data_IF_509296816880
#
_entry.id   IF_509296816880
#
_cell.length_a   1.000
_cell.length_b   1.000
_cell.length_c   1.000
_cell.angle_alpha   90.00
_cell.angle_beta   90.00
_cell.angle_gamma   90.00
#
_symmetry.space_group_name_H-M   'P 1'
#
loop_
_entity.id
_entity.type
_entity.pdbx_description
1 polymer ?
#
# COMPACT_ATOMS: atom_id res chain seq x y z
N UNK A 1 -14.84 5.86 4.83
CA UNK A 1 -13.94 5.57 4.30
C UNK A 1 -12.65 5.56 5.10
N UNK A 2 -12.05 4.34 5.24
CA UNK A 2 -10.47 4.75 6.47
C UNK A 2 -9.33 5.12 5.58
N UNK A 3 -8.15 5.50 6.66
CA UNK A 3 -7.18 5.45 5.46
C UNK A 3 -6.45 4.69 4.49
N UNK A 4 -6.48 3.32 5.07
CA UNK A 4 -6.57 1.87 4.30
C UNK A 4 -7.00 1.98 2.79
N UNK A 5 -8.41 2.51 3.18
CA UNK A 5 -9.40 2.60 1.91
C UNK A 5 -9.25 3.64 0.73
N UNK A 6 -8.46 5.10 1.72
CA UNK A 6 -8.13 5.54 0.66
C UNK A 6 -6.88 5.23 0.08
N UNK A 7 -6.07 5.03 0.64
CA UNK A 7 -4.72 4.28 -0.34
C UNK A 7 -4.77 3.35 -0.81
N UNK A 8 -5.48 2.34 -0.84
CA UNK A 8 -6.33 1.60 -2.15
C UNK A 8 -7.11 2.17 -3.06
N UNK A 9 -7.34 3.03 -2.73
CA UNK A 9 -8.79 3.86 -3.72
C UNK A 9 -7.41 4.78 -4.82
N UNK A 10 -6.16 5.00 -4.19
CA UNK A 10 -5.03 6.38 -4.63
C UNK A 10 -4.73 5.06 -5.55
N UNK A 11 -4.43 3.95 -5.27
CA UNK A 11 -3.56 2.76 -5.89
C UNK A 11 -4.50 2.12 -7.06
N UNK A 12 -5.96 2.46 -7.12
CA UNK A 12 -6.80 1.76 -8.10
C UNK A 12 -6.59 2.42 -9.00
N UNK A 13 -7.34 4.20 -8.85
CA UNK A 13 -7.95 5.50 -9.33
C UNK A 13 -6.07 5.62 -10.79
N UNK A 14 -4.92 4.75 -9.86
CA UNK A 14 -3.53 5.21 -11.03
C UNK A 14 -3.59 3.74 -11.25
N UNK A 15 -3.87 2.82 -11.62
CA UNK A 15 -3.72 1.38 -11.91
C UNK A 15 -2.02 0.77 -11.29
N UNK A 16 -1.95 1.19 -10.45
CA UNK A 16 -0.69 0.81 -9.35
C UNK A 16 -0.66 -0.82 -9.24
N UNK A 17 -2.00 -0.73 -8.61
CA UNK A 17 -2.65 -2.66 -8.38
C UNK A 17 -2.71 -3.34 -9.74
N UNK A 18 -2.33 -2.82 -10.91
CA UNK A 18 -2.41 -3.42 -12.05
C UNK A 18 -0.87 -3.64 -12.60
N UNK A 19 -0.25 -5.03 -12.86
CA UNK A 19 0.87 -4.96 -13.43
C UNK A 19 0.77 -5.47 -15.01
N UNK A 20 1.66 -4.95 -15.81
CA UNK A 20 1.83 -5.20 -17.31
C UNK A 20 3.43 -5.46 -17.62
N UNK A 21 3.51 -6.23 -18.55
CA UNK A 21 4.89 -6.68 -18.86
C UNK A 21 6.24 -5.47 -19.36
N UNK A 22 5.96 -4.06 -18.71
CA UNK A 22 6.65 -3.50 -18.92
C UNK A 22 8.34 -2.54 -18.25
N UNK A 23 8.44 -3.43 -17.58
CA UNK A 23 9.63 -3.60 -16.78
C UNK A 23 9.63 -3.11 -15.72
N UNK A 24 10.39 -2.83 -14.30
CA UNK A 24 10.58 -2.54 -13.52
C UNK A 24 9.90 -1.37 -13.09
N UNK A 25 8.76 -0.85 -11.90
CA UNK A 25 8.19 -0.05 -11.49
C UNK A 25 9.11 0.36 -10.74
N UNK A 26 9.16 1.99 -10.54
CA UNK A 26 9.74 2.94 -9.58
C UNK A 26 9.29 3.53 -8.57
N UNK A 27 9.45 3.72 -7.75
CA UNK A 27 8.59 5.22 -6.41
C UNK A 27 8.40 6.58 -7.36
N UNK A 28 9.77 6.56 -7.95
CA UNK A 28 9.54 7.99 -9.18
C UNK A 28 8.17 7.64 -10.34
N UNK A 29 7.58 6.93 -10.66
CA UNK A 29 6.77 6.12 -11.64
C UNK A 29 5.48 6.25 -10.88
N UNK A 30 5.51 5.94 -9.28
CA UNK A 30 4.41 5.64 -9.02
C UNK A 30 3.96 7.43 -8.36
N UNK A 31 5.17 7.77 -8.25
CA UNK A 31 4.97 9.63 -7.70
C UNK A 31 3.98 10.37 -8.71
N UNK A 32 4.42 10.19 -9.91
CA UNK A 32 4.29 10.57 -11.06
C UNK A 32 2.88 10.09 -11.66
N UNK A 33 2.12 9.07 -11.21
CA UNK A 33 1.08 8.64 -11.62
C UNK A 33 -0.14 9.15 -10.17
N UNK A 34 0.42 9.03 -9.27
CA UNK A 34 -0.54 9.77 -7.86
C UNK A 34 -0.33 11.35 -8.06
N UNK A 35 0.44 11.83 -8.47
CA UNK A 35 0.64 13.49 -8.27
C UNK A 35 -0.42 13.91 -9.40
N UNK A 36 -0.80 12.81 -10.72
CA UNK A 36 -2.12 13.20 -11.67
C UNK A 36 -3.21 12.89 -11.10
N UNK A 37 -3.73 11.69 -10.32
CA UNK A 37 -5.04 11.55 -9.89
C UNK A 37 -5.38 12.85 -8.80
N UNK A 38 -3.81 12.73 -7.96
CA UNK A 38 -4.59 13.63 -6.72
C UNK A 38 -4.94 15.24 -7.20
N UNK A 39 -4.49 15.49 -8.24
CA UNK A 39 -4.45 17.12 -9.24
C UNK A 39 -6.03 17.21 -9.30
N UNK A 40 -6.66 16.21 -10.01
CA UNK A 40 -8.04 16.05 -10.02
C UNK A 40 -9.42 15.32 -9.20
N UNK A 41 -8.81 15.02 -7.83
CA UNK A 41 -9.42 14.17 -6.53
C UNK A 41 -10.04 15.79 -5.63
N UNK A 42 -11.10 15.57 -5.05
CA UNK A 42 -11.60 16.23 -4.21
C UNK A 42 -12.42 15.86 -3.02
N UNK A 43 -11.58 15.22 -1.81
CA UNK A 43 -12.33 15.15 -0.61
C UNK A 43 -12.74 15.67 0.78
N UNK A 44 -14.14 15.25 0.89
CA UNK A 44 -15.07 16.20 1.71
C UNK A 44 -15.18 17.84 1.45
N UNK A 45 -15.18 18.26 0.05
CA UNK A 45 -15.41 19.45 -0.95
C UNK A 45 -14.16 20.07 -0.45
N UNK A 46 -12.77 19.55 -0.35
CA UNK A 46 -11.41 20.24 -0.08
C UNK A 46 -10.54 19.72 -1.63
N UNK A 47 -9.86 20.21 -2.00
CA UNK A 47 -9.21 19.52 -3.39
C UNK A 47 -7.80 18.49 -2.77
N UNK A 48 -7.76 17.70 -3.09
CA UNK A 48 -6.73 16.48 -2.05
C UNK A 48 -5.09 16.53 -2.42
N UNK A 49 -4.84 17.81 -3.26
CA UNK A 49 -3.45 18.30 -3.54
C UNK A 49 -3.07 19.50 -2.25
N UNK A 50 -4.06 19.87 -1.62
CA UNK A 50 -4.10 20.68 -0.59
C UNK A 50 -3.61 20.51 0.94
N UNK A 51 -4.60 18.92 1.37
CA UNK A 51 -4.48 18.41 2.22
C UNK A 51 -3.40 16.87 2.21
N UNK A 52 -2.25 16.52 0.90
CA UNK A 52 -2.23 15.47 0.87
C UNK A 52 -0.51 15.43 0.18
N UNK A 53 0.22 15.55 1.17
CA UNK A 53 1.55 15.61 0.60
C UNK A 53 2.27 13.97 0.01
N UNK A 54 2.57 14.00 -0.99
CA UNK A 54 3.11 12.71 -1.31
C UNK A 54 4.58 12.64 -1.56
N UNK A 55 5.51 12.04 -0.78
CA UNK A 55 6.77 12.10 -0.69
C UNK A 55 7.46 12.02 -2.08
N UNK A 56 7.72 13.09 -2.63
CA UNK A 56 8.81 12.67 -4.16
C UNK A 56 10.19 11.89 -4.03
N UNK A 57 10.18 11.37 -5.44
CA UNK A 57 11.51 10.61 -5.38
C UNK A 57 12.56 11.19 -5.45
N UNK A 58 13.83 10.64 -4.78
CA UNK A 58 15.08 11.11 -4.60
C UNK A 58 15.56 11.86 -6.07
N UNK A 59 16.12 13.46 -6.09
CA UNK A 59 16.76 13.63 -7.17
C UNK A 59 18.03 14.62 -6.80
N UNK A 60 19.39 14.13 -7.34
CA UNK A 60 20.30 15.21 -6.33
C UNK A 60 20.45 16.00 -6.48
N UNK A 61 19.69 17.18 -7.50
CA UNK A 61 19.66 18.46 -7.62
C UNK A 61 18.30 18.91 -6.94
N UNK A 62 17.51 18.11 -6.06
CA UNK A 62 15.73 18.69 -5.93
C UNK A 62 15.84 18.41 -4.15
N UNK A 63 17.21 18.42 -3.47
CA UNK A 63 16.88 18.41 -2.05
C UNK A 63 16.77 19.32 -1.64
N UNK A 64 16.98 20.46 -1.76
CA UNK A 64 16.49 22.18 -1.58
C UNK A 64 14.88 21.78 -2.26
N UNK A 65 14.32 21.92 -3.02
CA UNK A 65 13.31 21.85 -3.63
C UNK A 65 12.08 21.03 -3.12
N UNK A 66 12.23 19.73 -2.51
CA UNK A 66 11.82 18.63 -1.79
C UNK A 66 11.68 19.44 -0.13
N UNK A 67 12.45 19.79 0.22
CA UNK A 67 12.29 20.44 1.75
C UNK A 67 11.57 21.36 1.70
N UNK A 68 11.63 22.83 0.97
CA UNK A 68 10.84 23.58 0.51
C UNK A 68 9.46 23.34 0.38
N UNK A 69 9.18 21.88 -0.14
CA UNK A 69 7.79 21.82 -0.57
C UNK A 69 7.14 21.04 0.50
N UNK A 70 8.11 19.91 1.43
CA UNK A 70 7.76 19.56 2.80
C UNK A 70 7.22 20.97 3.66
N UNK A 71 7.74 22.16 3.91
CA UNK A 71 8.37 23.43 5.04
C UNK A 71 7.17 23.90 4.43
N UNK A 72 6.41 24.08 3.25
CA UNK A 72 5.54 25.29 2.73
C UNK A 72 4.22 24.11 3.70
N UNK A 73 3.85 22.70 3.13
CA UNK A 73 3.05 22.09 3.28
C UNK A 73 2.37 22.09 4.56
N UNK A 74 3.70 21.57 5.57
CA UNK A 74 3.69 21.67 6.85
C UNK A 74 3.71 22.56 8.00
N UNK A 75 3.73 23.91 7.76
CA UNK A 75 3.51 25.43 8.15
C UNK A 75 2.49 25.67 8.22
N UNK A 76 1.15 24.60 7.37
CA UNK A 76 -0.30 25.18 7.28
C UNK A 76 -0.76 23.99 8.74
N UNK A 77 0.24 23.14 9.42
CA UNK A 77 -0.52 22.44 9.89
C UNK A 77 -0.45 22.91 11.60
N UNK A 78 -1.08 22.47 12.35
CA UNK A 78 -0.78 22.86 14.11
C UNK A 78 -2.26 23.37 14.25
N UNK A 79 -2.42 23.84 15.69
CA UNK A 79 -3.28 23.92 15.89
C UNK A 79 -2.69 25.59 16.58
N UNK A 80 -3.71 26.71 16.10
CA UNK A 80 -4.87 27.70 15.69
C UNK A 80 -5.50 28.21 16.57
N UNK A 81 -5.82 28.67 17.55
CA UNK A 81 -6.77 29.04 18.66
C UNK A 81 -7.59 27.47 18.64
N UNK A 82 -8.54 27.45 18.40
CA UNK A 82 -9.59 26.22 18.64
C UNK A 82 -9.28 25.10 17.00
N UNK A 83 -8.94 25.81 16.23
CA UNK A 83 -8.61 25.10 15.04
C UNK A 83 -7.61 24.13 15.39
N UNK A 84 -7.56 22.78 14.65
CA UNK A 84 -6.02 22.21 14.68
C UNK A 84 -6.12 21.70 12.97
N UNK A 85 -5.15 22.14 12.48
CA UNK A 85 -4.87 21.62 11.21
C UNK A 85 -4.22 20.66 10.99
N UNK A 86 -4.70 19.77 9.96
CA UNK A 86 -4.13 18.19 9.93
C UNK A 86 -3.59 17.98 8.63
N UNK A 87 -2.88 17.17 7.78
CA UNK A 87 -2.54 16.94 6.82
C UNK A 87 -2.62 15.17 6.83
N UNK A 88 -2.10 15.14 5.17
CA UNK A 88 -1.82 13.45 4.91
C UNK A 88 -0.23 13.60 4.39
N UNK A 89 0.46 12.53 4.68
CA UNK A 89 1.63 12.37 4.31
C UNK A 89 1.67 10.85 3.75
N UNK A 90 1.95 11.05 2.54
CA UNK A 90 1.84 9.58 1.54
C UNK A 90 3.66 9.19 1.31
N UNK A 91 3.82 8.02 1.68
CA UNK A 91 5.75 7.46 1.12
C UNK A 91 5.81 5.88 1.77
N UNK A 92 6.96 5.64 1.28
CA UNK A 92 7.47 4.61 1.66
C UNK A 92 8.21 4.55 2.88
N UNK A 93 8.22 3.81 3.85
CA UNK A 93 9.03 3.69 4.82
C UNK A 93 10.17 3.38 4.75
N UNK A 94 11.25 3.74 4.70
CA UNK A 94 12.96 3.25 5.36
C UNK A 94 13.12 2.87 6.26
N UNK A 95 12.71 3.20 7.65
CA UNK A 95 13.24 2.64 8.55
C UNK A 95 12.16 2.96 9.64
N UNK A 96 12.13 2.46 11.25
CA UNK A 96 11.71 2.25 11.81
C UNK A 96 12.63 2.16 13.13
N UNK A 97 12.46 2.73 13.85
CA UNK A 97 13.38 2.93 15.06
C UNK A 97 12.79 3.58 16.58
N UNK A 98 12.61 2.69 17.82
CA UNK A 98 12.48 3.29 18.83
C UNK A 98 12.99 4.74 19.08
N UNK A 99 12.31 5.44 20.11
CA UNK A 99 13.27 6.72 20.54
C UNK A 99 12.95 7.06 21.76
N UNK A 100 13.23 7.99 23.06
CA UNK A 100 13.21 7.99 24.70
C UNK A 100 11.31 8.45 24.26
N UNK A 101 10.72 8.51 23.63
CA UNK A 101 9.19 9.09 23.48
C UNK A 101 8.19 8.28 22.65
N UNK A 102 8.77 7.44 22.85
CA UNK A 102 8.01 6.43 21.27
C UNK A 102 8.77 6.03 20.24
N UNK A 103 7.99 6.24 19.51
CA UNK A 103 8.56 5.62 17.85
C UNK A 103 8.80 6.52 16.86
N UNK A 104 10.12 6.32 15.87
CA UNK A 104 10.10 7.20 14.28
C UNK A 104 10.34 6.73 12.95
N UNK A 105 9.10 6.63 12.57
CA UNK A 105 8.88 6.09 11.09
C UNK A 105 9.80 7.29 10.17
N UNK A 106 10.75 6.54 9.64
CA UNK A 106 11.75 7.70 8.29
C UNK A 106 11.14 7.20 7.20
N UNK A 107 10.59 8.08 6.62
CA UNK A 107 10.23 7.91 4.84
C UNK A 107 11.60 8.03 4.49
N UNK A 108 11.37 7.23 2.85
CA UNK A 108 12.82 7.67 2.17
C UNK A 108 12.71 9.06 0.98
N UNK A 109 13.78 9.68 0.95
CA UNK A 109 13.72 10.62 0.58
C UNK A 109 13.26 12.12 1.12
N UNK A 110 12.99 11.76 2.58
CA UNK A 110 12.35 12.54 3.59
C UNK A 110 13.02 12.95 4.46
N UNK A 111 13.78 14.02 5.04
CA UNK A 111 14.51 14.74 5.87
C UNK A 111 13.63 14.65 7.26
N UNK A 112 12.93 15.34 7.47
CA UNK A 112 12.04 14.72 8.68
C UNK A 112 11.79 13.89 8.94
N UNK A 113 11.58 13.29 10.04
CA UNK A 113 10.93 12.12 10.08
C UNK A 113 9.12 12.18 10.74
N UNK A 114 8.65 11.28 10.95
CA UNK A 114 7.34 11.14 11.77
C UNK A 114 7.63 10.45 13.37
N UNK A 115 7.00 10.82 13.72
CA UNK A 115 7.12 10.40 15.69
C UNK A 115 5.35 10.22 16.29
N UNK A 116 5.48 9.00 16.66
CA UNK A 116 4.18 8.47 17.13
C UNK A 116 4.68 7.63 18.24
N UNK A 117 3.19 7.88 19.22
CA UNK A 117 3.68 7.51 20.56
C UNK A 117 3.61 5.60 20.50
N UNK A 118 4.35 5.32 21.53
CA UNK A 118 4.29 3.43 21.50
C UNK A 118 2.79 2.73 21.46
N UNK A 119 1.76 3.15 21.84
CA UNK A 119 0.39 2.84 21.66
C UNK A 119 0.17 3.40 20.02
N UNK A 120 0.31 4.14 19.39
CA UNK A 120 0.04 4.50 18.11
C UNK A 120 1.01 3.59 17.35
N UNK A 121 1.80 3.12 17.57
CA UNK A 121 2.69 2.22 16.97
C UNK A 121 2.57 0.82 17.04
N UNK A 122 2.05 0.13 18.31
CA UNK A 122 1.42 -0.90 18.42
C UNK A 122 -0.05 -1.26 17.71
N UNK A 123 -1.18 -0.49 17.55
CA UNK A 123 -2.34 -0.35 16.88
C UNK A 123 -1.81 -0.10 15.29
N UNK A 124 -0.90 0.51 14.75
CA UNK A 124 -0.73 0.16 13.79
C UNK A 124 0.14 -1.16 13.01
N UNK A 125 0.92 -1.62 14.07
CA UNK A 125 1.36 -2.72 14.26
C UNK A 125 0.36 -4.03 13.80
N UNK A 126 -0.39 -3.83 14.95
CA UNK A 126 -1.60 -5.05 15.03
C UNK A 126 -2.49 -4.56 13.86
N UNK A 127 -2.50 -3.79 13.36
CA UNK A 127 -3.98 -3.85 11.95
C UNK A 127 -3.05 -4.13 10.85
N UNK A 128 -1.85 -3.90 10.24
CA UNK A 128 -0.97 -3.90 9.16
C UNK A 128 -0.06 -4.77 9.50
N UNK A 129 0.30 -6.06 10.05
CA UNK A 129 1.51 -7.02 10.82
C UNK A 129 1.99 -6.77 9.32
N UNK A 130 1.79 -7.03 8.11
CA UNK A 130 2.86 -8.08 7.17
C UNK A 130 3.59 -6.97 6.71
N UNK A 131 2.86 -6.04 6.16
CA UNK A 131 3.48 -4.56 6.32
C UNK A 131 4.80 -3.97 7.20
N UNK A 132 4.15 -4.08 8.50
CA UNK A 132 4.99 -3.68 9.43
C UNK A 132 5.94 -4.84 10.13
N UNK A 133 5.88 -5.63 9.39
CA UNK A 133 6.98 -7.30 9.93
C UNK A 133 8.35 -6.71 9.48
N UNK A 134 9.40 -7.32 10.48
CA UNK A 134 10.76 -7.06 10.43
C UNK A 134 11.03 -7.71 9.44
N UNK A 135 10.82 -9.57 8.93
CA UNK A 135 10.45 -10.75 8.20
C UNK A 135 9.83 -9.91 6.88
N UNK A 136 10.16 -9.31 6.65
CA UNK A 136 9.07 -8.86 4.81
C UNK A 136 9.95 -9.57 3.79
N UNK A 137 9.67 -10.12 3.08
CA UNK A 137 10.05 -10.49 1.56
C UNK A 137 11.22 -9.57 0.82
N UNK A 138 12.03 -9.97 0.53
CA UNK A 138 13.28 -9.15 -0.08
C UNK A 138 12.43 -8.12 -0.99
N UNK A 139 13.19 -6.81 -1.31
CA UNK A 139 12.72 -6.09 -1.89
C UNK A 139 11.38 -5.61 -2.15
N UNK A 140 10.41 -6.21 -1.10
CA UNK A 140 9.07 -5.52 -0.68
C UNK A 140 9.09 -4.07 -0.31
N UNK A 141 8.24 -3.79 -0.31
CA UNK A 141 8.44 -2.65 0.25
C UNK A 141 6.84 -1.66 1.13
N UNK A 142 7.03 -1.28 2.20
CA UNK A 142 5.96 -0.69 3.26
C UNK A 142 5.57 0.74 2.77
N UNK A 143 4.44 0.93 2.22
CA UNK A 143 4.05 2.48 1.95
C UNK A 143 2.58 2.42 2.76
N UNK A 144 3.26 4.07 3.75
CA UNK A 144 2.56 4.53 4.53
C UNK A 144 1.45 5.60 4.27
N UNK A 145 0.65 6.18 4.07
CA UNK A 145 -0.38 6.91 4.73
C UNK A 145 -0.37 7.51 6.08
N UNK A 146 -0.21 8.27 6.44
CA UNK A 146 -0.43 8.84 7.38
C UNK A 146 -1.06 10.48 7.87
N UNK A 147 -2.00 10.29 8.66
CA UNK A 147 -2.61 11.87 9.29
C UNK A 147 -1.43 12.20 10.64
N UNK A 148 -1.14 13.13 10.23
CA UNK A 148 -0.17 14.16 10.56
C UNK A 148 -0.61 15.31 11.52
N UNK A 149 -0.01 15.73 12.29
CA UNK A 149 -0.17 17.05 12.79
C UNK A 149 1.10 17.54 13.19
N UNK A 150 1.49 18.67 13.14
CA UNK A 150 3.15 19.85 13.33
C UNK A 150 2.97 19.99 14.96
N UNK A 151 4.16 19.82 15.59
CA UNK A 151 3.94 20.44 17.36
C UNK A 151 4.33 22.22 16.96
N UNK A 152 4.29 22.85 18.31
CA UNK A 152 5.29 23.77 18.00
C UNK A 152 6.63 23.84 17.89
N UNK A 153 7.19 22.64 18.35
CA UNK A 153 8.88 22.88 17.93
C UNK A 153 8.78 22.04 16.47
N UNK A 154 7.70 22.06 15.95
CA UNK A 154 8.24 21.95 14.54
C UNK A 154 8.34 20.30 14.12
N UNK A 155 7.92 19.54 15.01
CA UNK A 155 8.02 17.84 14.93
C UNK A 155 6.80 17.71 14.29
N UNK A 156 6.85 16.50 13.18
CA UNK A 156 5.93 16.20 12.58
C UNK A 156 5.54 14.55 13.32
N UNK A 157 4.05 15.04 14.23
CA UNK A 157 3.25 13.25 15.21
C UNK A 157 2.17 12.99 13.83
N UNK A 158 2.51 11.37 14.27
CA UNK A 158 1.21 10.10 13.24
C UNK A 158 0.31 9.98 14.89
N UNK A 159 -1.29 11.06 14.14
CA UNK A 159 -2.54 10.99 14.64
C UNK A 159 -3.21 9.74 14.42
N UNK A 160 -3.03 9.44 13.07
CA UNK A 160 -3.52 8.32 12.53
C UNK A 160 -3.05 7.69 11.61
N UNK A 161 -3.07 6.72 10.95
CA UNK A 161 -2.31 5.66 9.93
C UNK A 161 -2.72 4.43 8.99
N UNK A 162 -2.17 4.20 8.05
CA UNK A 162 -2.41 3.19 7.35
C UNK A 162 -1.09 2.79 6.62
N UNK A 163 -0.63 1.34 6.41
CA UNK A 163 0.53 0.51 5.80
C UNK A 163 0.04 -0.50 5.30
N UNK A 164 0.30 -0.48 4.18
CA UNK A 164 0.34 -1.50 3.12
C UNK A 164 1.79 -2.37 2.60
N UNK A 165 1.42 -3.35 2.21
CA UNK A 165 2.85 -4.21 1.83
C UNK A 165 2.69 -4.27 0.16
N UNK A 166 4.03 -3.60 -0.05
CA UNK A 166 3.72 -3.69 -1.76
C UNK A 166 5.20 -4.70 -1.97
N UNK A 167 4.73 -5.66 -3.16
CA UNK A 167 6.45 -5.89 -3.65
C UNK A 167 7.01 -5.07 -4.75
N UNK A 168 8.40 -5.67 -5.22
CA UNK A 168 9.39 -4.75 -5.51
C UNK A 168 8.56 -3.68 -7.02
N UNK A 169 7.47 -3.99 -7.66
CA UNK A 169 7.09 -3.13 -8.54
C UNK A 169 5.76 -2.55 -8.14
N UNK A 170 5.31 -2.11 -6.93
CA UNK A 170 4.32 -1.47 -5.92
C UNK A 170 3.09 -2.41 -6.15
N UNK A 171 2.88 -3.33 -6.70
CA UNK A 171 1.83 -4.42 -6.35
C UNK A 171 1.16 -4.32 -5.08
N UNK A 172 -0.07 -4.12 -4.46
CA UNK A 172 -0.45 -4.10 -3.07
C UNK A 172 -0.13 -5.74 -2.41
N UNK A 173 -0.10 -6.12 -1.58
CA UNK A 173 -0.07 -7.33 -1.00
C UNK A 173 -0.66 -7.41 0.55
N UNK A 174 -1.25 -8.20 0.82
CA UNK A 174 -2.18 -8.57 2.07
C UNK A 174 -1.14 -9.24 3.20
N UNK A 175 -0.43 -10.56 2.17
CA UNK A 175 0.75 -11.24 3.14
C UNK A 175 2.05 -11.29 2.06
N UNK A 176 3.16 -12.01 2.95
CA UNK A 176 4.19 -12.11 2.11
C UNK A 176 4.23 -13.23 1.47
N UNK A 177 2.93 -14.11 1.04
CA UNK A 177 3.07 -14.88 0.54
C UNK A 177 2.50 -14.15 -0.77
N UNK A 178 1.26 -13.22 -0.68
CA UNK A 178 0.89 -13.11 -1.79
C UNK A 178 2.15 -11.97 -2.85
N UNK A 179 3.06 -11.21 -1.53
CA UNK A 179 4.61 -10.63 -2.48
C UNK A 179 4.98 -11.71 -3.25
N UNK A 180 5.27 -12.56 -3.03
CA UNK A 180 5.89 -13.87 -3.66
C UNK A 180 5.29 -14.65 -4.93
N UNK A 181 3.99 -14.53 -4.44
CA UNK A 181 3.22 -14.91 -5.80
C UNK A 181 2.95 -13.96 -7.37
N UNK A 182 2.93 -12.18 -6.77
CA UNK A 182 2.92 -11.22 -7.20
C UNK A 182 4.31 -11.52 -8.20
N UNK A 183 5.89 -11.28 -7.77
CA UNK A 183 6.98 -11.51 -8.13
C UNK A 183 7.32 -12.43 -8.91
N UNK A 184 6.56 -13.64 -8.31
CA UNK A 184 6.23 -15.05 -9.61
C UNK A 184 6.06 -14.62 -10.68
N UNK A 185 4.21 -14.19 -10.93
CA UNK A 185 3.85 -13.68 -11.83
C UNK A 185 3.87 -12.67 -12.73
N UNK A 186 5.00 -11.47 -12.05
CA UNK A 186 5.52 -10.50 -12.89
C UNK A 186 7.03 -11.32 -13.94
N UNK A 187 7.94 -11.96 -13.07
CA UNK A 187 8.93 -12.38 -13.67
C UNK A 187 8.27 -13.44 -14.56
N UNK A 188 7.01 -13.94 -14.44
CA UNK A 188 6.51 -14.98 -15.92
C UNK A 188 6.03 -14.12 -17.21
N UNK A 189 6.67 -12.91 -16.89
CA UNK A 189 5.67 -11.87 -17.70
C UNK A 189 3.72 -12.13 -17.78
N UNK A 190 3.42 -12.29 -16.93
CA UNK A 190 2.02 -12.39 -17.26
C UNK A 190 1.18 -11.39 -16.56
N UNK A 191 0.56 -10.14 -17.48
CA UNK A 191 -0.53 -8.82 -16.73
C UNK A 191 -1.01 -9.64 -15.87
N UNK A 192 -1.54 -8.49 -14.78
CA UNK A 192 -2.74 -8.88 -14.02
C UNK A 192 -3.66 -7.77 -13.34
N UNK A 193 -3.94 -7.91 -12.25
CA UNK A 193 -4.05 -6.71 -11.33
C UNK A 193 -4.32 -7.65 -10.15
N UNK A 194 -4.26 -6.69 -8.99
CA UNK A 194 -4.69 -7.09 -7.31
C UNK A 194 -5.47 -6.17 -7.17
N UNK A 195 -6.76 -7.10 -7.36
CA UNK A 195 -8.35 -6.44 -6.68
C UNK A 195 -7.77 -5.74 -5.38
N UNK A 196 -8.18 -4.36 -5.15
CA UNK A 196 -8.36 -4.15 -3.68
C UNK A 196 -9.49 -3.97 -3.33
N UNK A 197 -9.82 -3.63 -1.61
CA UNK A 197 -11.23 -3.69 -1.17
C UNK A 197 -11.16 -2.10 -0.97
N UNK A 198 -12.08 -1.11 -1.00
CA UNK A 198 -12.20 -0.20 -0.07
C UNK A 198 -13.14 0.54 -0.25
N UNK A 199 -14.13 -0.27 -0.20
CA UNK A 199 -15.81 -0.15 -0.54
C UNK A 199 -16.07 -1.39 0.89
N UNK A 200 -16.98 -1.75 1.60
CA UNK A 200 -17.66 -2.80 2.17
C UNK A 200 -18.45 -3.73 2.04
N UNK A 201 -18.55 -3.58 0.52
CA UNK A 201 -19.08 -4.84 -0.20
C UNK A 201 -18.47 -6.10 -0.62
N UNK A 202 -19.80 -6.99 -0.06
CA UNK A 202 -19.30 -8.17 0.01
C UNK A 202 -18.66 -9.21 -1.49
N UNK A 203 -17.99 -8.37 -1.92
CA UNK A 203 -17.58 -8.87 -3.66
C UNK A 203 -16.45 -9.95 -2.95
N UNK A 204 -16.63 -11.11 -3.64
CA UNK A 204 -15.44 -12.16 -3.42
C UNK A 204 -14.57 -11.96 -4.59
N UNK A 205 -13.61 -11.27 -3.74
CA UNK A 205 -12.05 -11.25 -5.12
C UNK A 205 -11.23 -12.29 -4.88
N UNK A 206 -10.56 -12.77 -5.84
CA UNK A 206 -9.61 -13.77 -5.79
C UNK A 206 -8.24 -12.62 -5.50
N UNK A 207 -6.91 -13.34 -4.77
CA UNK A 207 -6.00 -12.60 -4.84
C UNK A 207 -5.27 -11.44 -5.77
N UNK A 208 -5.18 -12.37 -7.33
CA UNK A 208 -5.38 -11.99 -8.57
C UNK A 208 -6.05 -12.12 -9.54
N UNK A 209 -6.22 -11.78 -11.22
CA UNK A 209 -6.35 -11.74 -12.01
C UNK A 209 -5.26 -11.75 -13.27
N UNK A 210 -5.51 -12.63 -13.77
CA UNK A 210 -4.41 -12.85 -14.95
C UNK A 210 -5.19 -12.30 -15.99
N UNK A 211 -4.94 -11.47 -16.54
CA UNK A 211 -5.23 -10.31 -17.99
C UNK A 211 -5.05 -10.52 -19.67
N UNK A 212 -4.03 -11.81 -19.53
CA UNK A 212 -3.75 -12.56 -20.75
C UNK A 212 -5.05 -13.57 -21.32
N UNK A 213 -5.34 -13.92 -20.28
CA UNK A 213 -6.99 -14.94 -20.51
C UNK A 213 -7.91 -14.52 -20.84
N UNK A 214 -9.02 -15.52 -21.43
CA UNK A 214 -10.74 -14.99 -21.60
C UNK A 214 -11.09 -16.16 -21.36
N UNK A 215 -12.12 -16.46 -20.57
CA UNK A 215 -12.34 -15.45 -19.58
C UNK A 215 -11.06 -15.44 -18.61
N UNK A 216 -10.44 -14.27 -17.46
CA UNK A 216 -9.16 -14.04 -16.86
C UNK A 216 -9.30 -15.15 -15.89
N UNK A 217 -8.02 -15.79 -15.77
CA UNK A 217 -7.54 -16.67 -14.82
C UNK A 217 -7.41 -16.14 -13.55
N UNK A 218 -8.28 -16.65 -12.94
CA UNK A 218 -8.24 -16.11 -11.12
C UNK A 218 -7.12 -17.07 -10.46
N UNK A 219 -6.19 -15.92 -9.51
CA UNK A 219 -5.16 -16.45 -8.66
C UNK A 219 -5.51 -16.33 -7.05
N UNK A 220 -5.53 -17.71 -6.36
CA UNK A 220 -5.60 -17.62 -5.04
C UNK A 220 -4.37 -18.34 -4.19
N UNK A 221 -4.04 -17.81 -3.19
CA UNK A 221 -2.35 -17.52 -2.40
C UNK A 221 -3.42 -18.34 -1.18
N UNK A 222 -3.42 -19.17 -0.60
CA UNK A 222 -3.59 -20.26 0.70
C UNK A 222 -2.52 -20.23 1.75
N UNK A 223 -2.60 -18.81 2.39
CA UNK A 223 -1.19 -18.78 3.70
C UNK A 223 -1.74 -19.47 5.30
N UNK A 224 -2.65 -19.83 5.26
CA UNK A 224 -2.92 -20.37 6.80
C UNK A 224 -3.59 -21.76 6.43
N UNK A 225 -3.28 -22.65 7.49
CA UNK A 225 -3.95 -24.07 7.52
C UNK A 225 -4.41 -24.22 9.14
N UNK A 226 -5.31 -25.37 9.25
CA UNK A 226 -5.77 -25.86 10.51
C UNK A 226 -6.67 -24.88 11.11
N UNK A 227 -7.11 -23.96 10.91
CA UNK A 227 -8.00 -22.75 11.31
C UNK A 227 -9.83 -23.48 10.59
N UNK A 228 -10.64 -23.13 11.47
CA UNK A 228 -11.77 -24.13 10.57
C UNK A 228 -12.42 -22.72 10.08
N UNK A 229 -12.57 -21.55 10.70
CA UNK A 229 -12.81 -20.26 10.28
C UNK A 229 -12.36 -19.90 8.74
N UNK A 230 -11.06 -20.55 8.44
CA UNK A 230 -10.27 -20.34 7.18
C UNK A 230 -10.71 -21.61 6.26
N UNK A 231 -10.85 -22.75 6.66
CA UNK A 231 -10.75 -23.30 5.64
C UNK A 231 -12.45 -23.38 4.89
N UNK A 232 -13.78 -22.84 6.29
CA UNK A 232 -14.67 -22.28 5.93
C UNK A 232 -15.09 -21.51 4.68
N UNK A 233 -13.93 -20.27 4.98
CA UNK A 233 -13.98 -19.25 3.84
C UNK A 233 -12.81 -19.49 3.10
N UNK A 234 -12.13 -20.89 2.54
CA UNK A 234 -11.86 -21.21 1.55
C UNK A 234 -12.71 -22.07 0.75
N UNK A 235 -13.41 -22.54 1.01
CA UNK A 235 -14.47 -23.29 0.72
C UNK A 235 -15.61 -22.39 0.45
N UNK A 236 -16.09 -21.22 0.74
CA UNK A 236 -16.66 -20.15 0.47
C UNK A 236 -16.21 -20.33 -0.84
N UNK A 237 -14.98 -19.53 -0.95
CA UNK A 237 -14.67 -19.01 -1.97
C UNK A 237 -14.50 -19.96 -3.36
N UNK A 238 -13.83 -21.02 -3.17
CA UNK A 238 -13.99 -22.01 -4.67
C UNK A 238 -15.22 -22.12 -4.58
N UNK A 239 -15.92 -22.54 -4.24
CA UNK A 239 -17.66 -22.43 -4.47
C UNK A 239 -18.11 -20.97 -5.29
N UNK A 240 -17.77 -20.21 -5.10
CA UNK A 240 -18.13 -18.95 -5.77
C UNK A 240 -17.64 -19.10 -7.02
N UNK A 241 -15.79 -19.25 -6.96
CA UNK A 241 -15.14 -19.74 -8.23
C UNK A 241 -15.47 -20.60 -9.10
N UNK A 242 -16.36 -21.84 -8.75
CA UNK A 242 -16.84 -23.02 -9.39
C UNK A 242 -17.72 -22.68 -10.02
N UNK A 243 -18.60 -21.57 -9.63
CA UNK A 243 -19.94 -20.68 -10.66
C UNK A 243 -19.80 -19.83 -11.73
N UNK A 244 -18.04 -19.45 -12.09
CA UNK A 244 -17.47 -18.72 -12.61
C UNK A 244 -16.93 -19.69 -14.05
N UNK A 245 -16.86 -19.43 -15.35
CA UNK A 245 -16.05 -20.24 -15.92
C UNK A 245 -14.77 -20.11 -16.39
N UNK A 246 -14.01 -19.35 -14.89
CA UNK A 246 -12.93 -19.02 -15.04
C UNK A 246 -12.04 -19.86 -14.46
N UNK A 247 -10.96 -19.87 -15.14
CA UNK A 247 -9.56 -20.88 -14.70
C UNK A 247 -8.81 -20.40 -13.48
N UNK A 248 -8.89 -21.32 -12.60
CA UNK A 248 -8.17 -21.08 -11.32
C UNK A 248 -6.65 -21.32 -11.18
N UNK A 249 -5.62 -20.99 -10.84
CA UNK A 249 -4.46 -21.27 -10.32
C UNK A 249 -4.60 -21.03 -8.51
N UNK A 250 -4.42 -22.15 -7.96
CA UNK A 250 -3.93 -22.00 -6.60
C UNK A 250 -2.76 -21.84 -5.69
N UNK A 251 -2.09 -22.05 -4.78
CA UNK A 251 -1.14 -21.90 -4.31
C UNK A 251 -1.51 -22.27 -3.30
N UNK A 252 -0.84 -23.48 -2.51
CA UNK A 252 -0.57 -23.69 -1.15
C UNK A 252 1.09 -23.39 -0.46
N UNK A 253 0.72 -22.32 0.57
CA UNK A 253 2.21 -21.70 0.48
C UNK A 253 3.02 -23.23 1.56
N UNK A 254 2.62 -24.14 1.65
CA UNK A 254 3.47 -25.61 2.28
C UNK A 254 4.39 -26.22 1.02
N UNK A 255 3.59 -25.72 -0.35
CA UNK A 255 4.00 -26.35 -1.63
C UNK A 255 4.64 -25.91 -2.41
N UNK A 256 5.95 -25.80 -3.25
CA UNK A 256 6.43 -25.22 -4.46
C UNK A 256 5.25 -24.26 -5.15
N UNK A 257 5.55 -23.31 -6.02
CA UNK A 257 5.04 -22.46 -6.27
C UNK A 257 5.01 -22.71 -7.60
N UNK A 258 3.50 -22.37 -7.64
CA UNK A 258 2.54 -23.54 -9.05
C UNK A 258 3.69 -22.65 -10.34
N UNK A 259 3.21 -23.54 -11.40
CA UNK A 259 3.88 -22.88 -12.84
C UNK A 259 3.18 -22.07 -13.50
N UNK A 260 3.30 -21.14 -13.60
CA UNK A 260 2.52 -20.02 -14.47
C UNK A 260 2.94 -19.47 -15.70
N UNK A 261 3.10 -20.62 -16.50
CA UNK A 261 3.26 -19.92 -18.14
C UNK A 261 2.17 -19.38 -18.69
N UNK A 262 3.02 -17.89 -19.62
CA UNK A 262 2.25 -17.65 -20.30
C UNK A 262 1.64 -18.17 -21.41
N UNK A 263 0.01 -17.76 -21.48
CA UNK A 263 -0.36 -18.46 -22.52
C UNK A 263 0.54 -17.31 -23.79
N UNK A 264 1.21 -17.76 -24.48
CA UNK A 264 1.62 -17.05 -25.69
C UNK A 264 1.31 -15.67 -26.12
#
# INVERSE_FOLDING_TARGET
MTLLGLLHYLWEQTRLNVWEPSGQRSWASCHDQLRIAIADTVLNGQPLEAALYVVPPFRSDSADLINRRLNLFTSQLGTRGHITHRGLILGEIKETAETRYGWRFQLRNQRMPLYLTAEHRQKLRRAHRAALSENRPDRSHSVGLFLIDRTAKGNLTVMDGAVMLTNRDYIPADSSHEVEMADHLAAAGRPFIKPLRYDHREAVFPDFLLLDTTPNTLVEVWGVTGREEYEARKQQKLAHYQRTAAPLIEWNTREPLPTVHSAR
#
